data_IF_805727200897
#
_entry.id   IF_805727200897
#
_cell.length_a   1.000
_cell.length_b   1.000
_cell.length_c   1.000
_cell.angle_alpha   90.00
_cell.angle_beta   90.00
_cell.angle_gamma   90.00
#
_symmetry.space_group_name_H-M   'P 1'
#
loop_
_entity.id
_entity.type
_entity.pdbx_description
1 polymer ?
#
# COMPACT_ATOMS: atom_id res chain seq x y z
N UNK A 1 26.19 2.28 1.45
CA UNK A 1 24.48 2.69 2.32
C UNK A 1 25.52 1.92 3.57
N UNK A 2 25.94 2.59 4.39
CA UNK A 2 26.33 2.42 6.00
C UNK A 2 25.45 1.23 6.53
N UNK A 3 26.41 0.36 6.78
CA UNK A 3 25.83 -0.82 7.54
C UNK A 3 24.48 -0.89 8.55
N UNK A 4 24.62 0.39 8.79
CA UNK A 4 23.12 0.62 10.24
C UNK A 4 22.00 0.89 9.30
N UNK A 5 22.39 1.36 8.31
CA UNK A 5 20.91 1.87 7.50
C UNK A 5 20.52 0.20 6.54
N UNK A 6 21.03 -0.67 6.26
CA UNK A 6 20.42 -1.74 5.87
C UNK A 6 19.73 -2.86 7.16
N UNK A 7 20.44 -2.59 8.10
CA UNK A 7 20.21 -3.03 9.24
C UNK A 7 18.55 -2.72 10.22
N UNK A 8 18.36 -1.30 9.37
CA UNK A 8 17.05 -0.86 9.87
C UNK A 8 15.61 -0.93 9.03
N UNK A 9 15.87 -1.16 7.63
CA UNK A 9 15.51 -1.34 6.79
C UNK A 9 14.61 -2.92 6.43
N UNK A 10 15.75 -3.49 6.79
CA UNK A 10 15.66 -4.99 7.05
C UNK A 10 14.77 -5.13 7.96
N UNK A 11 14.66 -5.26 9.37
CA UNK A 11 14.09 -4.82 10.31
C UNK A 11 12.57 -4.58 10.34
N UNK A 12 12.60 -3.06 9.60
CA UNK A 12 11.18 -2.64 9.34
C UNK A 12 10.35 -3.96 8.63
N UNK A 13 10.93 -4.04 6.90
CA UNK A 13 10.87 -5.02 6.40
C UNK A 13 10.22 -6.43 6.82
N UNK A 14 11.14 -6.91 7.73
CA UNK A 14 10.81 -7.63 8.56
C UNK A 14 9.25 -8.07 9.52
N UNK A 15 9.03 -6.84 10.22
CA UNK A 15 7.94 -6.36 10.85
C UNK A 15 6.57 -6.78 10.25
N UNK A 16 6.92 -5.81 8.52
CA UNK A 16 5.51 -5.71 8.07
C UNK A 16 5.33 -6.67 7.28
N UNK A 17 6.38 -7.83 6.77
CA UNK A 17 6.40 -9.51 6.13
C UNK A 17 4.70 -9.67 6.77
N UNK A 18 4.73 -10.25 8.20
CA UNK A 18 3.59 -10.45 8.79
C UNK A 18 2.51 -10.05 8.54
N UNK A 19 2.68 -8.81 9.22
CA UNK A 19 1.17 -7.34 9.35
C UNK A 19 0.60 -7.55 7.67
N UNK A 20 1.53 -7.06 6.80
CA UNK A 20 0.81 -7.16 5.55
C UNK A 20 0.38 -8.35 4.61
N UNK A 21 0.55 -9.04 5.00
CA UNK A 21 0.28 -10.27 4.38
C UNK A 21 -1.12 -10.91 5.39
N UNK A 22 -1.26 -10.72 6.53
CA UNK A 22 -2.71 -10.55 7.34
C UNK A 22 -3.61 -9.14 7.07
N UNK A 23 -3.15 -8.26 6.46
CA UNK A 23 -4.13 -7.01 5.89
C UNK A 23 -4.46 -7.75 4.47
N UNK A 24 -3.40 -8.18 3.76
CA UNK A 24 -3.75 -8.80 2.63
C UNK A 24 -5.25 -9.80 2.12
N UNK A 25 -4.62 -11.26 2.68
CA UNK A 25 -6.02 -12.12 3.40
C UNK A 25 -7.38 -11.33 4.07
N UNK A 26 -6.90 -10.55 4.83
CA UNK A 26 -8.41 -10.20 5.65
C UNK A 26 -9.08 -9.03 4.46
N UNK A 27 -8.24 -7.94 3.85
CA UNK A 27 -9.11 -7.66 2.52
C UNK A 27 -9.55 -9.02 1.25
N UNK A 28 -9.51 -10.10 1.15
CA UNK A 28 -9.21 -10.89 0.27
C UNK A 28 -10.82 -11.75 1.72
N UNK A 29 -10.27 -11.88 2.60
CA UNK A 29 -11.93 -12.50 3.04
C UNK A 29 -12.96 -11.14 3.45
N UNK A 30 -12.60 -10.32 3.79
CA UNK A 30 -13.74 -9.20 3.91
C UNK A 30 -14.62 -8.70 2.34
N UNK A 31 -13.74 -9.61 1.22
CA UNK A 31 -14.12 -9.53 -0.30
C UNK A 31 -15.10 -10.62 -0.37
N UNK A 32 -14.59 -11.68 0.39
CA UNK A 32 -15.62 -13.23 0.44
C UNK A 32 -16.53 -12.87 1.09
N UNK A 33 -16.57 -12.06 1.87
CA UNK A 33 -17.72 -12.38 2.93
C UNK A 33 -17.24 -12.85 3.81
N UNK A 34 -16.27 -13.33 4.33
CA UNK A 34 -15.81 -14.14 5.16
C UNK A 34 -15.20 -13.32 6.87
N UNK A 35 -15.63 -11.85 6.57
CA UNK A 35 -15.00 -10.82 7.48
C UNK A 35 -15.56 -9.60 7.81
N UNK A 36 -15.75 -8.81 8.49
CA UNK A 36 -16.82 -7.58 8.75
C UNK A 36 -15.25 -6.85 7.58
N UNK A 37 -15.57 -6.17 6.60
CA UNK A 37 -15.14 -5.29 5.99
C UNK A 37 -14.45 -3.87 6.75
N UNK A 38 -15.32 -3.52 7.91
CA UNK A 38 -15.36 -2.58 9.21
C UNK A 38 -14.07 -2.95 10.40
N UNK A 39 -13.77 -4.52 10.43
CA UNK A 39 -12.96 -4.64 11.19
C UNK A 39 -11.79 -4.67 10.49
N UNK A 40 -11.66 -4.95 8.94
CA UNK A 40 -10.68 -5.08 8.03
C UNK A 40 -10.28 -3.50 8.02
N UNK A 41 -10.71 -2.34 8.03
CA UNK A 41 -11.18 -1.12 8.10
C UNK A 41 -9.62 -0.71 9.36
N UNK A 42 -10.62 -1.07 10.82
CA UNK A 42 -10.29 -0.58 12.10
C UNK A 42 -8.60 -1.39 12.00
N UNK A 43 -8.64 -2.42 11.98
CA UNK A 43 -6.82 -3.19 11.77
C UNK A 43 -6.04 -2.52 11.02
N UNK A 44 -6.53 -1.96 9.68
CA UNK A 44 -5.37 -1.29 8.41
C UNK A 44 -5.03 0.07 8.81
N UNK A 45 -6.20 0.56 9.50
CA UNK A 45 -6.04 1.94 9.64
C UNK A 45 -4.98 2.08 10.95
N UNK A 46 -5.07 1.21 11.99
CA UNK A 46 -4.09 0.55 13.27
C UNK A 46 -2.84 0.75 12.45
N UNK A 47 -2.54 -0.32 11.53
CA UNK A 47 -1.47 0.07 10.80
C UNK A 47 -0.64 0.71 10.19
N UNK A 48 -1.54 1.34 9.50
CA UNK A 48 -1.18 2.10 8.47
C UNK A 48 -0.52 3.87 9.80
N UNK A 49 -1.12 3.99 10.94
CA UNK A 49 -0.70 5.00 11.77
C UNK A 49 0.61 4.30 12.65
N UNK A 50 0.38 3.51 12.64
CA UNK A 50 1.18 2.63 13.68
C UNK A 50 3.15 3.16 12.59
N UNK A 51 2.73 2.03 11.61
CA UNK A 51 3.68 2.62 10.62
C UNK A 51 4.16 3.32 10.17
N UNK A 52 3.53 4.24 9.74
CA UNK A 52 3.56 6.15 8.96
C UNK A 52 4.53 7.08 10.42
N UNK A 53 4.05 6.56 11.70
CA UNK A 53 4.98 6.66 12.47
C UNK A 53 6.17 6.42 13.01
N UNK A 54 6.31 4.90 12.92
CA UNK A 54 7.29 4.29 12.75
C UNK A 54 8.24 4.98 11.83
N UNK A 55 8.15 5.42 10.25
CA UNK A 55 8.63 5.95 9.25
C UNK A 55 9.21 7.45 9.51
N UNK A 56 8.39 7.88 10.14
CA UNK A 56 8.59 9.65 10.71
C UNK A 56 9.45 9.45 11.57
N UNK A 57 9.39 8.58 12.46
CA UNK A 57 10.84 8.83 13.94
C UNK A 57 12.26 7.81 12.96
N UNK A 58 12.29 6.98 12.54
CA UNK A 58 13.29 6.44 12.28
C UNK A 58 13.12 6.26 10.30
N UNK A 59 13.52 7.29 9.49
CA UNK A 59 13.26 7.68 8.34
C UNK A 59 13.93 6.71 7.29
N UNK A 60 15.36 6.25 7.88
CA UNK A 60 16.40 5.29 7.55
C UNK A 60 15.92 4.48 7.46
N UNK A 61 14.75 4.01 7.90
CA UNK A 61 13.85 2.19 7.76
C UNK A 61 13.53 2.06 6.25
N UNK A 62 13.30 3.42 5.39
CA UNK A 62 12.68 3.23 4.46
C UNK A 62 13.95 3.64 3.39
N UNK A 63 14.23 3.03 2.48
CA UNK A 63 15.88 3.21 1.79
C UNK A 63 15.61 4.49 0.86
N UNK A 64 14.47 4.80 0.67
CA UNK A 64 14.50 6.50 0.31
C UNK A 64 13.31 6.98 -0.42
N UNK A 65 13.29 8.50 0.21
CA UNK A 65 11.72 8.87 0.11
C UNK A 65 10.84 8.69 1.19
N UNK A 66 11.70 8.60 2.40
CA UNK A 66 10.48 7.82 3.82
C UNK A 66 9.58 9.34 3.57
N UNK A 67 9.63 11.01 3.02
CA UNK A 67 8.95 12.19 3.35
C UNK A 67 7.35 11.16 2.99
N UNK A 68 7.68 10.94 1.29
CA UNK A 68 6.75 10.89 0.21
C UNK A 68 6.28 9.49 0.83
N UNK A 69 6.32 8.44 1.69
CA UNK A 69 6.04 7.71 2.47
C UNK A 69 4.95 7.74 3.43
N UNK A 70 5.44 8.52 4.50
CA UNK A 70 5.09 9.07 5.37
C UNK A 70 3.68 10.33 5.17
N UNK A 71 3.55 10.44 3.44
CA UNK A 71 2.55 11.61 3.37
C UNK A 71 1.69 10.62 2.55
N UNK A 72 2.09 9.59 2.06
CA UNK A 72 1.09 7.96 1.74
C UNK A 72 0.25 7.93 2.80
N UNK A 73 1.05 7.26 3.75
CA UNK A 73 0.42 7.15 5.16
C UNK A 73 -0.94 7.97 5.61
N UNK A 74 -0.44 9.06 5.75
CA UNK A 74 -1.46 10.15 6.09
C UNK A 74 -2.93 10.60 5.15
N UNK A 75 -2.30 10.57 3.75
CA UNK A 75 -3.44 10.20 3.01
C UNK A 75 -4.43 9.16 3.04
N UNK A 76 -3.43 8.00 2.73
CA UNK A 76 -4.43 6.43 3.14
C UNK A 76 -5.09 6.46 4.72
N UNK A 77 -4.34 7.10 6.03
CA UNK A 77 -5.08 7.22 7.06
C UNK A 77 -6.38 8.41 6.80
N UNK A 78 -6.45 9.59 6.36
CA UNK A 78 -7.38 9.76 6.13
C UNK A 78 -8.69 8.95 5.20
N UNK A 79 -8.46 8.67 4.17
CA UNK A 79 -9.06 7.56 3.12
C UNK A 79 -9.86 6.46 4.20
N UNK A 80 -9.11 5.96 4.53
CA UNK A 80 -9.71 4.67 5.86
C UNK A 80 -10.67 5.34 6.61
N UNK A 81 -10.20 6.68 7.33
CA UNK A 81 -10.96 7.25 8.10
C UNK A 81 -12.87 7.81 7.41
N UNK A 82 -12.46 7.82 6.40
CA UNK A 82 -13.94 7.79 5.71
C UNK A 82 -15.17 6.44 6.04
N UNK A 83 -14.46 5.23 5.98
CA UNK A 83 -15.22 3.94 6.31
C UNK A 83 -15.68 3.97 7.57
N UNK A 84 -15.13 4.70 8.40
CA UNK A 84 -14.86 4.98 10.09
C UNK A 84 -16.94 5.45 10.23
N UNK A 85 -17.24 6.39 9.28
CA UNK A 85 -17.76 7.32 9.38
C UNK A 85 -19.05 6.55 8.68
N UNK A 86 -19.19 5.89 7.61
CA UNK A 86 -20.20 5.16 6.18
C UNK A 86 -19.47 3.77 6.88
N UNK A 87 -19.97 3.15 7.77
CA UNK A 87 -19.30 1.68 8.36
C UNK A 87 -19.93 0.98 6.81
N UNK A 88 -20.95 1.05 6.62
CA UNK A 88 -21.78 0.50 5.00
C UNK A 88 -20.73 0.35 4.09
N UNK A 89 -19.80 1.54 3.98
CA UNK A 89 -18.61 1.00 2.53
C UNK A 89 -17.56 0.98 3.08
N UNK A 90 -17.48 0.45 3.95
CA UNK A 90 -16.04 -0.64 4.63
C UNK A 90 -15.55 -1.40 3.45
N UNK A 91 -16.87 -2.11 2.81
CA UNK A 91 -16.22 -2.84 1.48
C UNK A 91 -14.69 -2.42 0.87
N UNK A 92 -14.69 -0.95 0.40
CA UNK A 92 -14.27 -0.04 -0.36
C UNK A 92 -12.45 -0.33 0.44
N UNK A 93 -12.68 -0.28 1.74
CA UNK A 93 -11.11 -0.45 1.87
C UNK A 93 -10.66 -2.11 1.69
N UNK A 94 -11.38 -3.07 1.61
CA UNK A 94 -10.66 -4.55 1.38
C UNK A 94 -10.20 -4.19 -0.40
N UNK A 95 -11.19 -3.87 -0.71
CA UNK A 95 -11.11 -3.45 -2.63
C UNK A 95 -10.19 -2.46 -3.09
N UNK A 96 -9.73 -1.46 -1.93
CA UNK A 96 -8.26 -0.58 -2.13
C UNK A 96 -7.47 -1.54 -1.80
N UNK A 97 -7.02 -2.30 -0.28
CA UNK A 97 -6.39 -2.76 0.09
C UNK A 97 -5.40 -3.89 -0.73
N UNK A 98 -6.35 -4.80 -1.30
CA UNK A 98 -5.74 -5.38 -2.29
C UNK A 98 -4.47 -5.05 -3.19
N UNK A 99 -3.98 -3.68 -3.08
CA UNK A 99 -2.58 -3.17 -3.60
C UNK A 99 -1.97 -3.89 -2.28
N UNK A 100 -2.07 -4.00 -1.61
CA UNK A 100 -0.80 -4.68 -0.53
C UNK A 100 -0.47 -6.05 -0.98
N UNK A 101 -1.22 -6.91 -1.46
CA UNK A 101 -0.83 -8.28 -2.31
C UNK A 101 0.71 -7.73 -2.97
N UNK A 102 0.38 -6.58 -4.03
CA UNK A 102 1.57 -6.22 -4.70
C UNK A 102 2.44 -5.50 -3.94
N UNK A 103 2.35 -4.97 -2.71
CA UNK A 103 3.29 -4.12 -1.61
C UNK A 103 4.18 -5.55 -1.31
N UNK A 104 3.53 -6.47 -0.58
CA UNK A 104 3.75 -7.55 -0.26
C UNK A 104 4.81 -8.33 -1.23
N UNK A 105 4.38 -8.55 -2.33
CA UNK A 105 5.34 -9.48 -3.05
C UNK A 105 6.63 -8.59 -3.26
N UNK A 106 6.51 -7.76 -3.68
CA UNK A 106 7.52 -6.90 -3.59
C UNK A 106 8.50 -7.03 -2.43
N UNK A 107 8.01 -6.84 -1.26
CA UNK A 107 8.99 -6.91 -0.21
C UNK A 107 9.26 -8.41 -0.34
N UNK A 108 8.72 -9.08 0.04
CA UNK A 108 9.15 -10.58 -0.12
C UNK A 108 10.76 -10.54 -1.00
N UNK A 109 10.32 -10.15 -2.44
CA UNK A 109 11.39 -10.22 -3.58
C UNK A 109 12.54 -9.34 -3.42
N UNK A 110 12.59 -8.33 -2.15
CA UNK A 110 13.93 -7.76 -1.88
C UNK A 110 14.55 -8.23 -0.40
N UNK A 111 13.84 -9.54 -0.11
CA UNK A 111 14.14 -10.25 1.15
C UNK A 111 15.38 -11.88 0.58
N UNK A 112 14.76 -12.03 -0.67
CA UNK A 112 15.13 -13.16 -1.30
C UNK A 112 16.95 -12.31 -2.23
N UNK A 113 17.55 -13.87 -2.15
CA UNK A 113 19.01 -13.50 -3.18
C UNK A 113 18.10 -13.34 -4.71
N UNK A 114 18.67 -12.29 -4.87
CA UNK A 114 18.31 -12.28 -6.66
C UNK A 114 19.08 -13.52 -7.75
N UNK A 115 18.51 -13.97 -8.08
CA UNK A 115 18.77 -15.06 -9.17
C UNK A 115 18.51 -16.48 -8.44
N UNK A 116 18.01 -16.34 -7.66
CA UNK A 116 17.08 -17.60 -6.64
C UNK A 116 15.79 -17.95 -7.60
N UNK A 117 15.68 -19.32 -7.22
CA UNK A 117 14.21 -19.35 -7.50
C UNK A 117 12.89 -19.00 -7.07
N UNK A 118 13.22 -18.99 -5.44
CA UNK A 118 12.44 -18.45 -4.81
C UNK A 118 12.37 -16.45 -5.36
N UNK A 119 13.43 -16.35 -5.56
CA UNK A 119 12.93 -14.53 -6.01
C UNK A 119 12.67 -14.69 -7.56
N UNK A 120 12.90 -15.82 -8.17
CA UNK A 120 11.85 -15.50 -9.34
C UNK A 120 10.12 -15.89 -9.07
N UNK A 121 9.98 -16.43 -8.26
CA UNK A 121 8.88 -16.58 -8.06
C UNK A 121 8.11 -15.48 -7.47
N UNK A 122 8.87 -14.34 -6.19
CA UNK A 122 8.14 -13.28 -5.99
C UNK A 122 8.18 -12.09 -6.74
N UNK A 123 9.28 -12.33 -7.71
CA UNK A 123 9.20 -11.26 -8.97
C UNK A 123 7.92 -11.73 -10.13
N UNK A 124 7.81 -12.88 -10.27
CA UNK A 124 6.65 -13.25 -11.37
C UNK A 124 5.25 -12.65 -10.63
N UNK A 125 5.03 -12.90 -9.30
CA UNK A 125 3.85 -12.51 -8.86
C UNK A 125 4.23 -10.98 -8.86
N UNK A 126 4.84 -10.03 -8.05
CA UNK A 126 4.95 -8.80 -8.27
C UNK A 126 4.82 -8.31 -9.36
N UNK A 127 5.06 -8.44 -10.92
CA UNK A 127 5.41 -8.36 -12.03
C UNK A 127 3.84 -8.47 -12.74
N UNK A 128 3.46 -9.58 -12.17
CA UNK A 128 1.82 -10.12 -12.60
C UNK A 128 0.70 -9.23 -11.75
N UNK A 129 1.17 -8.85 -10.53
CA UNK A 129 0.27 -8.33 -10.17
C UNK A 129 0.15 -6.53 -10.12
N UNK A 130 1.62 -6.07 -10.50
CA UNK A 130 1.74 -4.68 -11.08
C UNK A 130 1.18 -3.81 -12.14
N UNK A 131 0.98 -4.26 -13.10
CA UNK A 131 -0.31 -3.51 -13.80
C UNK A 131 -1.44 -3.67 -13.63
N UNK A 132 -2.08 -4.93 -13.39
CA UNK A 132 -3.63 -5.45 -12.77
C UNK A 132 -3.79 -4.52 -12.11
N UNK A 133 -2.93 -4.36 -10.59
CA UNK A 133 -3.67 -3.79 -9.57
C UNK A 133 -3.62 -2.38 -9.52
N UNK A 134 -2.02 -1.85 -9.90
CA UNK A 134 -2.09 -0.53 -9.54
C UNK A 134 -2.27 0.41 -10.95
N UNK A 135 -2.10 -0.21 -11.47
CA UNK A 135 -2.51 0.38 -13.08
C UNK A 135 -3.43 0.71 -13.80
N UNK A 136 -4.60 -0.66 -13.76
CA UNK A 136 -6.29 -0.53 -14.04
C UNK A 136 -6.94 -0.75 -12.86
N UNK A 137 -6.80 -1.27 -11.74
CA UNK A 137 -8.05 -1.49 -10.45
C UNK A 137 -8.01 -0.07 -9.72
N UNK A 138 -6.75 0.80 -9.23
CA UNK A 138 -6.40 1.58 -8.52
C UNK A 138 -7.34 2.78 -9.13
N UNK A 139 -7.10 3.00 -11.06
CA UNK A 139 -8.07 4.24 -11.25
C UNK A 139 -9.16 3.97 -11.64
N UNK A 140 -9.52 2.56 -11.80
CA UNK A 140 -11.01 1.90 -11.83
C UNK A 140 -11.74 2.73 -10.58
N UNK A 141 -10.82 1.89 -9.46
CA UNK A 141 -11.78 2.64 -8.24
C UNK A 141 -11.78 3.95 -7.79
N UNK A 142 -10.80 4.83 -8.37
CA UNK A 142 -11.40 6.31 -8.78
C UNK A 142 -12.69 6.86 -9.17
N UNK A 143 -12.77 6.22 -10.40
CA UNK A 143 -14.14 6.32 -11.00
C UNK A 143 -15.46 5.71 -10.03
N UNK A 144 -14.92 4.38 -9.89
CA UNK A 144 -15.90 3.99 -9.10
C UNK A 144 -16.20 4.90 -7.44
N UNK A 145 -15.17 5.13 -6.76
CA UNK A 145 -15.77 6.57 -5.68
C UNK A 145 -16.33 7.56 -6.09
N UNK A 146 -15.93 8.43 -7.39
CA UNK A 146 -16.72 8.96 -7.85
C UNK A 146 -17.96 9.11 -8.34
N UNK A 147 -18.14 7.76 -8.82
CA UNK A 147 -19.85 7.86 -9.27
C UNK A 147 -21.05 7.15 -8.36
N UNK A 148 -20.19 6.05 -7.77
CA UNK A 148 -21.22 5.23 -6.94
C UNK A 148 -20.78 5.35 -5.90
N UNK A 149 -20.15 5.51 -4.55
CA UNK A 149 -19.57 5.74 -3.21
C UNK A 149 -19.89 6.85 -3.04
N UNK A 150 -19.57 7.58 -3.14
CA UNK A 150 -19.74 9.32 -2.96
C UNK A 150 -20.52 10.33 -3.83
N UNK A 151 -21.31 9.53 -4.49
CA UNK A 151 -22.35 10.24 -5.78
C UNK A 151 -23.60 11.74 -4.49
N UNK A 152 -23.98 10.91 -3.41
CA UNK A 152 -24.60 11.41 -2.26
C UNK A 152 -24.12 12.16 -1.19
N UNK A 153 -22.39 11.91 -1.31
CA UNK A 153 -21.95 12.62 -0.37
C UNK A 153 -21.92 14.24 -0.20
N UNK A 154 -21.60 15.30 0.85
CA UNK A 154 -21.42 16.28 1.13
C UNK A 154 -19.65 16.17 0.26
N UNK A 155 -19.80 17.53 -0.24
CA UNK A 155 -18.61 17.92 -0.94
C UNK A 155 -17.23 17.91 -0.78
N UNK A 156 -16.97 17.71 0.71
CA UNK A 156 -15.76 17.85 1.73
C UNK A 156 -15.51 16.02 1.41
N UNK A 157 -16.42 14.62 1.90
CA UNK A 157 -16.17 13.86 1.73
C UNK A 157 -15.48 13.05 0.32
N UNK A 158 -16.60 13.42 -0.42
CA UNK A 158 -15.89 13.21 -2.22
C UNK A 158 -14.67 14.10 -2.25
N UNK A 159 -14.48 15.15 -1.62
CA UNK A 159 -12.55 15.53 -1.70
C UNK A 159 -11.52 14.83 -1.24
N UNK A 160 -12.39 14.12 -0.02
CA UNK A 160 -11.16 13.26 0.58
C UNK A 160 -11.32 12.13 0.32
N UNK A 161 -12.53 11.58 -0.17
CA UNK A 161 -11.93 10.17 -1.19
C UNK A 161 -11.29 10.15 -2.08
N UNK A 162 -12.15 10.92 -3.35
CA UNK A 162 -11.14 10.70 -4.54
C UNK A 162 -10.01 11.72 -4.67
N UNK A 163 -10.00 12.41 -3.62
CA UNK A 163 -8.48 13.33 -3.68
C UNK A 163 -7.54 12.19 -3.11
N UNK A 164 -7.92 11.51 -2.08
CA UNK A 164 -7.14 10.41 -1.30
C UNK A 164 -6.79 9.65 -2.66
N UNK A 165 -7.90 9.12 -3.32
CA UNK A 165 -7.39 8.38 -4.16
C UNK A 165 -6.48 8.75 -5.52
N UNK A 166 -6.92 10.17 -6.47
CA UNK A 166 -5.71 10.60 -6.72
C UNK A 166 -4.35 10.54 -6.76
N UNK A 167 -4.10 10.99 -5.22
CA UNK A 167 -2.61 10.62 -4.42
C UNK A 167 -2.03 9.46 -4.34
N UNK A 168 -3.42 8.29 -4.23
CA UNK A 168 -2.76 7.17 -4.44
C UNK A 168 -1.74 6.38 -5.24
N UNK A 169 -3.26 7.14 -6.43
CA UNK A 169 -2.33 6.34 -8.17
C UNK A 169 -1.36 7.45 -8.25
N UNK A 170 -0.91 8.74 -8.00
CA UNK A 170 0.08 9.25 -8.69
C UNK A 170 1.29 8.34 -7.48
N UNK A 171 1.02 8.39 -6.25
CA UNK A 171 2.20 7.44 -5.84
C UNK A 171 2.61 6.13 -6.38
N UNK A 172 1.21 5.57 -6.86
CA UNK A 172 2.00 4.40 -7.94
C UNK A 172 2.83 4.79 -8.73
N UNK A 173 2.50 5.76 -9.51
CA UNK A 173 3.18 6.51 -10.66
C UNK A 173 4.42 6.56 -10.05
N UNK A 174 4.78 7.48 -9.22
CA UNK A 174 6.06 7.82 -8.82
C UNK A 174 6.69 6.59 -8.18
N UNK A 175 6.55 5.97 -7.81
CA UNK A 175 6.98 4.30 -7.50
C UNK A 175 7.72 3.67 -8.42
N UNK A 176 7.19 3.74 -9.76
CA UNK A 176 7.67 3.00 -10.49
C UNK A 176 8.50 4.08 -11.49
N UNK A 177 8.10 5.75 -11.92
CA UNK A 177 9.33 6.37 -12.18
C UNK A 177 10.35 6.35 -11.92
N UNK A 178 10.64 6.47 -10.34
CA UNK A 178 11.49 6.55 -10.15
C UNK A 178 12.61 5.16 -9.99
N UNK A 179 12.03 4.22 -10.29
CA UNK A 179 12.95 2.99 -10.18
C UNK A 179 13.65 2.71 -12.15
N UNK A 180 12.57 3.25 -12.73
CA UNK A 180 13.66 3.79 -13.98
C UNK A 180 14.59 4.42 -14.22
N UNK A 181 14.83 5.80 -13.22
CA UNK A 181 15.37 6.79 -13.38
C UNK A 181 16.61 6.90 -12.49
N UNK A 182 16.53 5.88 -10.96
CA UNK A 182 17.43 5.17 -10.33
C UNK A 182 19.29 4.74 -11.30
N UNK A 183 19.84 5.23 -11.64
CA UNK A 183 21.08 4.37 -12.27
C UNK A 183 21.50 3.22 -11.43
N UNK A 184 21.33 1.75 -12.23
CA UNK A 184 21.82 0.93 -12.25
C UNK A 184 23.52 0.99 -11.88
N UNK A 185 23.58 1.11 -10.36
CA UNK A 185 24.78 0.17 -9.68
C UNK A 185 25.21 -0.62 -10.50
N UNK A 186 26.92 -0.11 -11.07
CA UNK A 186 27.28 -1.17 -11.26
C UNK A 186 28.08 -1.76 -10.52
N UNK A 187 27.45 -3.16 -9.83
CA UNK A 187 28.17 -3.80 -9.13
C UNK A 187 29.76 -4.57 -9.61
N UNK A 188 30.18 -3.56 -9.39
CA UNK A 188 32.34 -4.04 -9.60
C UNK A 188 32.29 -4.75 -8.61
#
# INVERSE_FOLDING_TARGET
MSATHGACARAHDAANVPVLTLIALACVAGIAGALDPLVVTKGFLAYIVLDGLWIALWPRCVPSAAAVVVAHHVVTAALLAYPLRHPERAIETCRNGLVEANTLFLILRRRVRRGSAMHAVWNGLYVATLAPVRFAWQPYLLWHFYANVTKDDVWWEKVQVCGAQMFLIGFNVFLVARRRVAPAKKEA
#
